data_IF_471744267741
#
_entry.id   IF_471744267741
#
_cell.length_a   1.000
_cell.length_b   1.000
_cell.length_c   1.000
_cell.angle_alpha   90.00
_cell.angle_beta   90.00
_cell.angle_gamma   90.00
#
_symmetry.space_group_name_H-M   'P 1'
#
loop_
_entity.id
_entity.type
_entity.pdbx_description
1 polymer ?
#
# COMPACT_ATOMS: atom_id res chain seq x y z
N UNK A 1 8.31 -22.96 -3.58
CA UNK A 1 6.52 -22.52 -3.76
C UNK A 1 5.61 -23.26 -4.35
N UNK A 2 5.22 -23.89 -4.03
CA UNK A 2 3.76 -24.62 -5.02
C UNK A 2 3.18 -23.67 -5.74
N UNK A 3 3.41 -23.95 -7.14
CA UNK A 3 2.52 -22.56 -8.44
C UNK A 3 1.24 -22.12 -7.85
N UNK A 4 0.79 -21.47 -7.67
CA UNK A 4 -0.36 -20.82 -7.28
C UNK A 4 -1.13 -20.64 -8.29
N UNK A 5 -1.94 -21.11 -9.20
CA UNK A 5 -2.70 -20.93 -10.31
C UNK A 5 -3.39 -19.69 -10.07
N UNK A 6 -3.64 -19.10 -9.09
CA UNK A 6 -4.30 -18.19 -8.31
C UNK A 6 -3.61 -16.58 -8.68
N UNK A 7 -3.98 -15.73 -9.50
CA UNK A 7 -3.52 -14.53 -9.91
C UNK A 7 -4.20 -13.72 -8.20
N UNK A 8 -3.67 -12.35 -8.26
CA UNK A 8 -4.43 -11.57 -6.92
C UNK A 8 -6.13 -11.28 -7.45
N UNK A 9 -6.65 -11.09 -8.52
CA UNK A 9 -7.92 -10.46 -8.93
C UNK A 9 -8.94 -11.76 -7.93
N UNK A 10 -8.40 -13.18 -8.05
CA UNK A 10 -9.04 -14.67 -6.96
C UNK A 10 -9.44 -13.60 -5.79
N UNK A 11 -8.55 -12.96 -5.28
CA UNK A 11 -9.14 -12.40 -4.42
C UNK A 11 -10.35 -11.80 -4.23
N UNK A 12 -10.71 -11.20 -5.08
CA UNK A 12 -12.07 -10.56 -5.52
C UNK A 12 -13.07 -11.40 -4.97
N UNK A 13 -13.54 -12.46 -5.42
CA UNK A 13 -14.29 -13.78 -5.24
C UNK A 13 -14.28 -14.07 -3.83
N UNK A 14 -13.23 -13.01 -2.93
CA UNK A 14 -12.99 -14.04 -1.05
C UNK A 14 -13.46 -12.40 -0.64
N UNK A 15 -14.15 -11.42 -1.28
CA UNK A 15 -14.44 -10.35 -0.50
C UNK A 15 -15.28 -10.72 0.22
N UNK A 16 -15.16 -10.77 1.89
CA UNK A 16 -16.15 -10.99 2.88
C UNK A 16 -17.32 -10.50 2.86
N UNK A 17 -18.46 -10.88 3.18
CA UNK A 17 -19.83 -10.22 4.34
C UNK A 17 -19.84 -9.64 5.28
N UNK A 18 -19.56 -8.71 5.89
CA UNK A 18 -19.06 -7.97 7.14
C UNK A 18 -20.68 -7.52 7.34
N UNK A 19 -21.13 -7.79 8.78
CA UNK A 19 -21.83 -7.05 9.60
C UNK A 19 -21.27 -6.00 10.02
N UNK A 20 -22.71 -5.23 9.62
CA UNK A 20 -22.34 -3.63 9.98
C UNK A 20 -22.58 -3.39 11.34
N UNK A 21 -22.82 -4.77 12.22
CA UNK A 21 -22.66 -4.13 13.88
C UNK A 21 -21.39 -4.11 14.80
N UNK A 22 -20.33 -4.26 13.78
CA UNK A 22 -18.69 -4.53 14.89
C UNK A 22 -17.84 -3.87 13.33
N UNK A 23 -16.47 -2.80 14.03
CA UNK A 23 -16.09 -2.42 13.08
C UNK A 23 -15.28 -3.62 12.86
N UNK A 24 -15.05 -3.69 11.36
CA UNK A 24 -13.93 -4.67 10.56
C UNK A 24 -12.70 -3.99 9.66
N UNK A 25 -11.66 -4.59 9.97
CA UNK A 25 -10.45 -4.22 9.48
C UNK A 25 -10.29 -5.75 8.37
N UNK A 26 -10.33 -5.41 6.94
CA UNK A 26 -10.32 -6.51 5.74
C UNK A 26 -8.55 -6.07 5.41
N UNK A 27 -7.76 -7.38 5.66
CA UNK A 27 -6.24 -7.37 5.02
C UNK A 27 -6.38 -8.35 4.06
N UNK A 28 -6.41 -7.52 2.70
CA UNK A 28 -5.75 -8.41 0.95
C UNK A 28 -4.36 -8.48 1.09
N UNK A 29 -3.72 -9.43 1.51
CA UNK A 29 -2.01 -9.65 1.47
C UNK A 29 -2.19 -10.26 -0.47
N UNK A 30 -1.89 -9.24 -1.02
CA UNK A 30 -1.59 -9.61 -2.63
C UNK A 30 -0.05 -9.75 -2.93
N UNK A 31 0.60 -10.66 -4.09
CA UNK A 31 1.81 -10.79 -4.40
C UNK A 31 2.39 -9.36 -5.33
N UNK A 32 1.25 -8.68 -6.13
CA UNK A 32 1.48 -7.47 -6.61
C UNK A 32 2.81 -7.50 -7.40
N UNK A 33 3.91 -7.36 -7.42
CA UNK A 33 4.56 -7.15 -8.36
C UNK A 33 5.79 -7.98 -7.73
N UNK A 34 5.92 -9.10 -7.09
CA UNK A 34 6.77 -9.67 -6.60
C UNK A 34 7.85 -10.53 -7.90
N UNK A 35 9.01 -10.65 -8.24
CA UNK A 35 9.46 -11.55 -8.60
C UNK A 35 8.99 -12.74 -9.22
N UNK A 36 8.88 -13.65 -10.09
CA UNK A 36 8.98 -13.51 -11.49
C UNK A 36 7.37 -13.01 -12.07
N UNK A 37 7.84 -12.01 -12.71
CA UNK A 37 6.75 -10.68 -13.31
C UNK A 37 6.19 -11.47 -14.00
N UNK A 38 6.15 -12.34 -15.27
CA UNK A 38 5.31 -13.06 -16.19
C UNK A 38 4.52 -14.55 -15.23
N UNK A 39 4.98 -14.43 -13.89
CA UNK A 39 3.95 -15.40 -13.32
C UNK A 39 2.89 -14.06 -12.29
N UNK A 40 2.77 -13.40 -12.27
CA UNK A 40 1.74 -12.27 -11.30
C UNK A 40 0.50 -11.93 -12.60
N UNK A 41 0.26 -11.87 -13.51
CA UNK A 41 -0.86 -11.99 -14.11
C UNK A 41 -0.77 -12.97 -15.70
N UNK A 42 -1.92 -13.37 -16.15
CA UNK A 42 -2.84 -14.16 -16.76
C UNK A 42 -1.86 -13.72 -18.27
N UNK A 43 -1.41 -14.61 -19.21
CA UNK A 43 -0.96 -14.40 -20.44
C UNK A 43 -1.47 -13.38 -21.43
N UNK A 44 -3.28 -13.47 -21.33
CA UNK A 44 -4.10 -12.32 -22.10
C UNK A 44 -4.35 -11.71 -21.91
N UNK A 45 -3.67 -11.04 -20.31
CA UNK A 45 -3.82 -9.70 -19.64
C UNK A 45 -2.11 -8.97 -19.97
N UNK A 46 -1.86 -9.80 -20.80
CA UNK A 46 -0.30 -8.50 -21.37
C UNK A 46 -0.72 -7.57 -22.28
N UNK A 47 -0.36 -6.45 -21.82
CA UNK A 47 -0.21 -5.23 -22.50
C UNK A 47 0.84 -4.22 -23.12
N UNK A 48 1.77 -4.34 -22.55
CA UNK A 48 3.50 -3.99 -22.70
C UNK A 48 4.28 -5.39 -23.21
N UNK A 49 4.74 -4.93 -24.66
CA UNK A 49 5.88 -6.22 -25.29
C UNK A 49 5.90 -5.49 -26.20
N UNK A 50 7.33 -6.27 -26.44
CA UNK A 50 8.14 -5.26 -27.71
C UNK A 50 9.48 -4.34 -27.15
N UNK A 51 9.02 -3.68 -26.25
CA UNK A 51 10.57 -3.17 -25.44
C UNK A 51 11.66 -4.05 -25.05
N UNK A 52 11.52 -3.85 -23.80
CA UNK A 52 12.77 -4.70 -22.59
C UNK A 52 11.94 -6.11 -21.98
N UNK A 53 12.13 -7.08 -22.12
CA UNK A 53 10.70 -7.69 -22.15
C UNK A 53 11.13 -7.59 -20.30
N UNK A 54 11.95 -7.41 -19.74
CA UNK A 54 11.57 -7.50 -17.67
C UNK A 54 11.10 -6.18 -17.61
N UNK A 55 11.00 -4.76 -18.49
CA UNK A 55 10.68 -3.86 -18.03
C UNK A 55 9.41 -4.25 -18.24
N UNK A 56 8.99 -4.65 -19.69
CA UNK A 56 7.43 -4.85 -19.97
C UNK A 56 6.99 -5.96 -19.23
N UNK A 57 7.14 -6.67 -18.76
CA UNK A 57 6.55 -7.64 -17.53
C UNK A 57 6.09 -7.09 -16.40
N UNK A 58 7.08 -6.65 -15.98
CA UNK A 58 7.41 -5.23 -14.85
C UNK A 58 5.88 -4.22 -14.90
N UNK A 59 5.97 -3.99 -15.82
CA UNK A 59 4.76 -3.01 -16.01
C UNK A 59 3.40 -3.62 -16.31
N UNK A 60 3.25 -4.82 -16.37
CA UNK A 60 2.28 -5.35 -16.48
C UNK A 60 1.85 -6.03 -14.96
N UNK A 61 2.69 -6.38 -14.14
CA UNK A 61 2.43 -6.36 -13.39
C UNK A 61 1.51 -5.80 -12.51
N UNK A 62 2.42 -4.01 -12.27
CA UNK A 62 1.77 -2.78 -11.99
C UNK A 62 0.47 -2.68 -12.67
N UNK A 63 0.43 -2.60 -14.03
CA UNK A 63 -0.87 -2.60 -14.63
C UNK A 63 -1.99 -3.37 -13.94
N UNK A 64 -2.06 -4.90 -13.62
CA UNK A 64 -2.88 -6.02 -13.46
C UNK A 64 -2.82 -5.28 -11.85
N UNK A 65 -2.08 -5.09 -11.44
CA UNK A 65 -2.20 -4.72 -9.51
C UNK A 65 -3.44 -3.25 -9.77
N UNK A 66 -3.09 -2.48 -10.53
CA UNK A 66 -4.07 -1.48 -10.75
C UNK A 66 -5.47 -1.64 -11.17
N UNK A 67 -5.71 -2.50 -12.08
CA UNK A 67 -7.31 -2.92 -12.41
C UNK A 67 -7.67 -4.03 -11.44
N UNK A 68 -6.77 -4.66 -10.44
CA UNK A 68 -7.42 -4.88 -9.24
C UNK A 68 -7.88 -4.37 -7.85
N UNK A 69 -6.90 -3.03 -7.84
CA UNK A 69 -7.07 -2.30 -7.05
C UNK A 69 -8.37 -1.44 -7.54
N UNK A 70 -9.31 -1.24 -8.78
CA UNK A 70 -9.85 -0.40 -9.30
C UNK A 70 -11.21 -1.71 -8.79
N UNK A 71 -11.15 -2.86 -9.40
CA UNK A 71 -12.59 -4.00 -9.08
C UNK A 71 -12.49 -3.72 -7.53
N UNK A 72 -11.61 -4.22 -6.74
CA UNK A 72 -11.56 -4.20 -5.34
C UNK A 72 -12.77 -2.85 -4.87
N UNK A 73 -12.21 -2.01 -5.02
CA UNK A 73 -12.73 -0.66 -4.87
C UNK A 73 -14.15 -0.49 -5.40
N UNK A 74 -14.26 -0.78 -6.54
CA UNK A 74 -15.94 -0.70 -6.86
C UNK A 74 -16.88 -1.80 -6.22
N UNK A 75 -16.10 -2.93 -5.96
CA UNK A 75 -16.88 -4.23 -4.88
C UNK A 75 -16.78 -3.07 -3.21
N UNK A 76 -15.87 -3.00 -2.83
CA UNK A 76 -16.04 -2.05 -1.85
C UNK A 76 -16.92 -0.78 -1.04
N UNK A 77 -17.06 -0.05 -2.36
CA UNK A 77 -17.56 1.19 -2.59
C UNK A 77 -19.16 0.76 -2.22
N UNK A 78 -19.85 -0.52 -2.37
CA UNK A 78 -21.41 -0.86 -2.45
C UNK A 78 -21.37 -1.62 -0.85
N UNK A 79 -20.26 -1.36 -0.38
CA UNK A 79 -20.58 -2.19 0.83
C UNK A 79 -21.72 -1.41 1.80
N UNK A 80 -22.18 -1.69 2.63
CA UNK A 80 -22.72 -1.00 3.46
C UNK A 80 -21.60 -0.54 4.88
N UNK A 81 -21.61 0.71 5.32
CA UNK A 81 -20.36 1.25 6.74
C UNK A 81 -19.10 1.03 5.53
N UNK A 82 -18.79 1.28 4.43
CA UNK A 82 -17.42 1.20 4.16
C UNK A 82 -16.94 2.80 4.42
N UNK A 83 -15.77 2.41 5.43
CA UNK A 83 -15.44 3.60 5.63
C UNK A 83 -13.94 3.81 4.84
N UNK A 84 -13.35 3.28 4.05
CA UNK A 84 -12.22 3.54 3.41
C UNK A 84 -11.25 2.61 2.99
N UNK A 85 -10.09 3.12 2.29
CA UNK A 85 -9.11 1.64 1.97
C UNK A 85 -7.73 2.42 2.21
N UNK A 86 -7.32 1.25 2.51
CA UNK A 86 -5.34 1.22 2.19
C UNK A 86 -5.10 0.93 1.19
N UNK A 87 -4.15 1.80 0.58
CA UNK A 87 -2.82 0.50 -0.18
C UNK A 87 -1.25 1.16 -0.08
N UNK A 88 -0.32 0.20 0.07
CA UNK A 88 0.76 0.37 -0.22
C UNK A 88 1.63 -0.57 -0.45
N UNK A 89 2.89 -0.81 -0.59
CA UNK A 89 4.18 -1.77 -1.01
C UNK A 89 4.70 -1.80 0.39
N UNK A 90 5.13 -3.42 0.63
CA UNK A 90 5.96 -3.12 1.71
C UNK A 90 7.71 -3.01 1.34
N UNK A 91 7.99 -2.63 -0.08
CA UNK A 91 8.99 -2.48 -0.20
C UNK A 91 8.66 -1.91 -2.01
N UNK A 92 9.93 -1.15 -2.66
CA UNK A 92 9.88 -1.39 -3.88
C UNK A 92 10.89 -2.21 -4.68
N UNK A 93 11.19 -2.09 -6.15
CA UNK A 93 12.08 -2.90 -6.32
C UNK A 93 13.13 -1.90 -7.61
N UNK A 94 14.28 -2.48 -7.88
CA UNK A 94 15.14 -1.80 -9.32
C UNK A 94 15.02 -2.84 -10.27
N UNK A 95 13.45 -2.53 -10.92
CA UNK A 95 13.28 -3.16 -12.16
C UNK A 95 14.59 -3.24 -13.53
N UNK A 96 14.86 -1.85 -13.31
CA UNK A 96 16.01 -1.28 -14.58
C UNK A 96 16.97 -2.45 -14.18
N UNK A 97 17.45 -2.62 -13.09
CA UNK A 97 18.77 -3.43 -13.04
C UNK A 97 18.56 -4.88 -12.77
N UNK A 98 17.70 -5.09 -12.73
CA UNK A 98 17.08 -6.33 -12.70
C UNK A 98 17.91 -7.42 -11.50
N UNK A 99 17.77 -6.50 -10.40
CA UNK A 99 18.13 -6.81 -8.78
C UNK A 99 16.93 -6.56 -8.05
N UNK A 100 15.65 -6.71 -8.96
CA UNK A 100 14.44 -6.68 -7.35
C UNK A 100 15.02 -6.20 -6.17
N UNK A 101 14.29 -6.59 -5.22
CA UNK A 101 14.65 -5.93 -3.82
C UNK A 101 15.82 -6.65 -3.00
N UNK A 102 16.64 -7.00 -3.84
CA UNK A 102 17.47 -7.57 -2.63
C UNK A 102 18.27 -6.88 -1.72
N UNK A 103 18.44 -6.86 -0.71
CA UNK A 103 18.76 -6.46 0.73
C UNK A 103 20.34 -6.25 0.74
N UNK A 104 21.14 -6.94 0.24
CA UNK A 104 22.45 -7.12 0.62
C UNK A 104 22.90 -5.95 -0.93
N UNK A 105 22.10 -5.92 -1.82
CA UNK A 105 22.54 -4.56 -2.41
C UNK A 105 21.41 -3.81 -2.65
N UNK A 106 21.08 -3.10 -1.77
CA UNK A 106 20.28 -2.34 -1.24
C UNK A 106 20.18 -0.70 -2.68
N UNK A 107 19.35 -0.44 -2.79
CA UNK A 107 19.36 0.91 -3.56
C UNK A 107 17.94 1.58 -3.30
N UNK A 108 18.04 2.87 -3.30
CA UNK A 108 16.85 4.13 -2.84
C UNK A 108 15.92 3.47 -3.64
N UNK A 109 15.70 3.21 -4.66
CA UNK A 109 14.37 2.80 -5.17
C UNK A 109 13.25 1.75 -4.60
N UNK A 110 14.25 0.92 -4.00
CA UNK A 110 13.70 -0.06 -3.68
C UNK A 110 12.87 0.31 -2.14
N UNK A 111 12.89 1.64 -1.85
CA UNK A 111 11.90 2.16 -0.63
C UNK A 111 11.16 3.57 -1.80
N UNK A 112 10.99 3.43 -2.74
CA UNK A 112 9.48 4.52 -3.26
C UNK A 112 9.21 3.31 -3.24
N UNK A 113 7.59 3.06 -2.87
CA UNK A 113 7.12 2.74 -2.67
C UNK A 113 5.01 3.55 -2.66
N UNK A 114 3.92 3.22 -3.81
CA UNK A 114 3.07 3.84 -3.41
C UNK A 114 1.97 3.85 -2.22
N UNK A 115 1.87 4.95 -1.49
CA UNK A 115 0.91 5.10 -0.61
C UNK A 115 -0.33 5.43 -0.94
N UNK A 116 -1.84 5.25 -0.71
CA UNK A 116 -2.54 5.81 -0.85
C UNK A 116 -4.21 5.36 0.41
N UNK A 117 -4.29 6.57 0.25
CA UNK A 117 -5.33 6.35 1.56
C UNK A 117 -6.28 7.13 1.02
N UNK A 118 -7.95 6.23 0.99
CA UNK A 118 -8.88 6.86 0.95
C UNK A 118 -10.15 6.75 1.43
N UNK A 119 -10.46 7.20 1.93
CA UNK A 119 -11.70 8.14 2.98
C UNK A 119 -12.84 7.79 2.09
N UNK A 120 -13.92 7.39 2.33
CA UNK A 120 -15.50 7.69 1.84
C UNK A 120 -15.87 8.51 2.66
N UNK A 121 -16.85 9.52 1.66
CA UNK A 121 -17.73 10.85 2.17
C UNK A 121 -18.27 10.92 3.86
N UNK A 122 -18.37 9.30 4.31
CA UNK A 122 -19.06 9.42 5.33
C UNK A 122 -18.53 9.70 6.39
N UNK A 123 -16.69 9.19 6.18
CA UNK A 123 -15.20 8.84 6.81
C UNK A 123 -14.88 10.37 6.90
N UNK A 124 -15.25 11.22 5.78
CA UNK A 124 -14.56 12.83 5.77
C UNK A 124 -15.49 13.62 6.23
N UNK A 125 -16.63 13.16 6.65
CA UNK A 125 -18.24 14.20 7.42
C UNK A 125 -18.01 13.87 8.44
N UNK A 126 -17.33 12.49 9.67
CA UNK A 126 -17.31 12.40 10.79
C UNK A 126 -16.36 12.66 11.45
N UNK A 127 -15.25 12.66 10.65
CA UNK A 127 -13.27 13.09 10.76
C UNK A 127 -12.95 14.11 9.86
N UNK A 128 -13.57 15.08 10.11
CA UNK A 128 -12.95 16.02 9.00
C UNK A 128 -11.57 16.38 9.42
N UNK A 129 -11.24 16.77 10.69
CA UNK A 129 -9.75 16.78 10.72
C UNK A 129 -8.63 15.66 10.44
N UNK A 130 -8.99 14.45 10.34
CA UNK A 130 -8.24 13.51 9.90
C UNK A 130 -8.32 13.77 8.50
N UNK A 131 -9.17 14.29 7.77
CA UNK A 131 -9.03 14.17 6.52
C UNK A 131 -8.64 15.53 6.02
N UNK A 132 -8.29 16.66 6.70
CA UNK A 132 -7.56 17.64 6.36
C UNK A 132 -6.18 17.19 6.79
N UNK A 133 -5.80 16.96 7.90
CA UNK A 133 -4.56 16.13 8.03
C UNK A 133 -3.72 15.77 6.84
N UNK A 134 -4.65 14.46 6.42
CA UNK A 134 -4.06 13.88 5.85
C UNK A 134 -3.54 14.58 4.14
N UNK A 135 -4.75 15.10 3.86
CA UNK A 135 -4.89 16.43 2.64
C UNK A 135 -3.18 17.33 2.81
N UNK A 136 -2.96 17.75 4.01
CA UNK A 136 -1.71 19.03 4.17
C UNK A 136 -0.66 17.97 4.29
N UNK A 137 -0.54 16.51 4.66
CA UNK A 137 0.76 15.61 4.76
C UNK A 137 1.00 15.09 3.51
N UNK A 138 -0.01 15.19 2.15
CA UNK A 138 -0.18 14.71 1.40
C UNK A 138 1.54 14.39 0.54
N UNK A 139 2.32 15.56 0.57
CA UNK A 139 3.97 15.84 0.16
C UNK A 139 5.08 15.54 1.49
N UNK A 140 4.68 15.13 2.19
CA UNK A 140 5.69 15.02 3.61
C UNK A 140 6.08 13.36 3.20
N UNK A 141 7.55 13.54 3.96
CA UNK A 141 8.55 12.21 4.20
C UNK A 141 7.54 11.41 4.87
N UNK A 142 7.45 9.95 4.11
CA UNK A 142 7.01 9.01 5.03
C UNK A 142 7.62 7.34 4.57
N UNK A 143 7.60 6.43 5.53
CA UNK A 143 8.02 5.12 5.76
C UNK A 143 6.92 4.40 6.13
N UNK A 144 7.65 3.28 5.56
CA UNK A 144 6.62 1.75 6.51
C UNK A 144 6.20 1.30 7.76
N UNK A 145 8.07 1.96 7.94
CA UNK A 145 8.23 1.76 9.53
C UNK A 145 7.35 2.50 10.21
N UNK A 146 6.45 3.42 9.93
CA UNK A 146 5.69 4.39 10.90
C UNK A 146 4.23 4.05 10.70
N UNK A 147 3.86 2.51 10.05
CA UNK A 147 2.92 2.04 9.37
C UNK A 147 1.78 2.10 10.96
N UNK A 148 2.53 1.35 12.07
CA UNK A 148 1.82 0.99 13.25
C UNK A 148 0.91 2.33 13.81
N UNK A 149 1.78 3.76 13.75
CA UNK A 149 1.40 5.07 14.15
C UNK A 149 -0.36 5.38 13.40
N UNK A 150 0.27 5.10 11.84
CA UNK A 150 -0.76 5.73 10.77
C UNK A 150 -2.21 4.94 11.66
N UNK A 151 -2.24 3.50 10.99
CA UNK A 151 -2.86 2.84 11.75
C UNK A 151 -3.61 2.98 12.98
N UNK A 152 -3.25 2.82 13.85
CA UNK A 152 -3.45 3.29 15.12
C UNK A 152 -5.00 4.69 14.89
N UNK A 153 -4.41 5.76 14.84
CA UNK A 153 -5.20 7.14 14.24
C UNK A 153 -6.02 6.65 13.15
N UNK A 154 -6.03 6.04 12.39
CA UNK A 154 -6.65 6.10 11.12
C UNK A 154 -8.01 4.99 11.84
N UNK A 155 -7.57 3.97 12.52
CA UNK A 155 -8.79 3.06 13.15
C UNK A 155 -9.31 3.67 14.18
N UNK A 156 -8.80 4.36 14.73
CA UNK A 156 -9.31 4.72 16.47
C UNK A 156 -9.28 3.91 17.43
N UNK A 157 -7.90 3.40 17.28
CA UNK A 157 -7.41 3.11 18.12
C UNK A 157 -6.96 3.59 19.52
N UNK A 158 -7.69 3.57 20.78
CA UNK A 158 -7.20 4.50 21.70
C UNK A 158 -6.25 3.50 22.64
N UNK A 159 -5.00 4.60 23.70
CA UNK A 159 -4.25 4.01 24.45
C UNK A 159 -3.79 3.08 23.65
N UNK A 160 -3.45 2.64 22.25
CA UNK A 160 -2.36 1.89 21.82
C UNK A 160 -0.74 2.40 22.21
N UNK A 161 -0.40 1.05 22.93
CA UNK A 161 1.17 1.11 23.32
C UNK A 161 1.96 1.86 22.06
N UNK A 162 2.84 2.18 22.76
CA UNK A 162 4.54 2.78 22.02
C UNK A 162 3.82 3.18 20.20
N UNK A 163 2.62 4.22 20.30
CA UNK A 163 2.21 4.70 19.49
C UNK A 163 2.64 6.40 19.60
N UNK A 164 3.26 7.02 18.54
CA UNK A 164 4.06 8.39 18.70
C UNK A 164 3.47 9.45 17.71
N UNK A 165 2.76 10.14 18.29
CA UNK A 165 1.78 11.58 17.43
C UNK A 165 2.85 11.85 16.69
N UNK A 166 4.03 12.43 17.04
CA UNK A 166 5.27 12.84 16.13
C UNK A 166 5.50 12.33 14.81
N UNK A 167 5.14 10.83 14.65
CA UNK A 167 5.59 9.94 13.81
C UNK A 167 4.09 9.18 12.94
N UNK A 168 3.01 9.74 13.20
CA UNK A 168 2.09 9.32 12.53
C UNK A 168 1.58 10.57 11.73
N UNK A 169 1.88 10.05 10.38
CA UNK A 169 0.69 10.96 9.03
C UNK A 169 -0.38 11.35 8.93
N UNK A 170 -1.48 10.98 10.33
CA UNK A 170 -2.67 11.01 10.01
C UNK A 170 -2.99 12.11 11.49
N UNK A 171 -1.67 12.64 12.60
CA UNK A 171 -1.61 13.49 13.10
C UNK A 171 -1.36 14.40 12.77
N UNK A 172 -2.34 15.70 13.31
CA UNK A 172 -1.68 17.12 13.08
C UNK A 172 -0.37 17.19 13.74
N UNK A 173 -0.10 16.69 14.91
CA UNK A 173 1.50 16.73 15.40
C UNK A 173 2.78 16.09 14.73
N UNK A 174 2.56 15.51 13.28
CA UNK A 174 3.42 14.93 12.81
C UNK A 174 4.47 15.97 11.96
N UNK A 175 5.79 15.52 12.23
CA UNK A 175 6.93 15.86 12.27
C UNK A 175 8.02 15.50 11.39
N UNK A 176 8.60 14.95 10.79
CA UNK A 176 8.98 13.53 10.55
C UNK A 176 10.05 14.28 9.28
N UNK A 177 11.44 15.19 9.48
CA UNK A 177 12.42 15.82 8.61
C UNK A 177 13.14 15.03 8.28
N UNK A 178 13.64 14.86 6.95
CA UNK A 178 13.84 14.21 5.87
C UNK A 178 15.40 13.21 6.54
N UNK A 179 16.38 14.34 7.32
CA UNK A 179 17.98 13.40 7.91
C UNK A 179 17.12 12.71 9.16
N UNK A 180 16.01 12.39 9.45
CA UNK A 180 15.35 11.72 10.64
C UNK A 180 14.86 10.13 10.26
N UNK A 181 14.33 10.44 9.12
CA UNK A 181 13.23 9.54 8.20
C UNK A 181 14.30 8.34 8.01
N UNK A 182 14.05 6.98 8.45
CA UNK A 182 14.61 5.88 8.98
C UNK A 182 14.09 4.60 7.77
N UNK A 183 14.71 3.42 7.70
CA UNK A 183 13.53 2.67 6.62
C UNK A 183 14.06 1.41 7.27
N UNK A 184 13.57 0.20 6.82
CA UNK A 184 14.14 -1.24 6.95
C UNK A 184 14.49 -1.36 8.49
N UNK A 185 13.73 -1.07 9.26
CA UNK A 185 13.26 -1.28 10.70
C UNK A 185 14.27 -0.22 11.71
N UNK A 186 14.09 0.73 10.85
CA UNK A 186 15.21 1.83 11.65
C UNK A 186 16.86 2.12 11.06
N UNK A 187 17.33 0.54 10.30
CA UNK A 187 18.63 0.66 9.86
C UNK A 187 18.98 1.27 8.77
N UNK A 188 18.30 1.57 8.05
CA UNK A 188 18.41 2.62 7.21
C UNK A 188 18.10 4.06 7.00
N UNK A 189 18.89 4.86 6.75
CA UNK A 189 18.38 6.56 6.84
C UNK A 189 17.75 6.39 5.01
N UNK A 190 16.64 6.96 5.23
CA UNK A 190 15.76 7.38 3.53
C UNK A 190 16.74 8.44 3.05
N UNK A 191 16.87 7.68 1.77
CA UNK A 191 17.49 8.63 0.65
C UNK A 191 16.33 8.55 -0.57
N UNK A 192 16.07 10.13 -0.76
CA UNK A 192 15.26 10.23 -2.35
C UNK A 192 15.35 9.65 -3.34
#
# INVERSE_FOLDING_TARGET
>A
GVGSTYYDKALLDHVPIVDSAHPTLIVFHVMGSHASYEDRYPKNETYFSGGNNHIDTYDNTILYTDQFLKQLYVKLKKMQDFRGLVYFSDHGEDSRKGIGHNATQYEPIMTHIPFVVHLSSESRKERPLLWQVLQSHKDCWWTNDLLYNFMVTLLGIENAPKSDSSLDIASPNYNLPLEKARTLHGKKKLDP
#
